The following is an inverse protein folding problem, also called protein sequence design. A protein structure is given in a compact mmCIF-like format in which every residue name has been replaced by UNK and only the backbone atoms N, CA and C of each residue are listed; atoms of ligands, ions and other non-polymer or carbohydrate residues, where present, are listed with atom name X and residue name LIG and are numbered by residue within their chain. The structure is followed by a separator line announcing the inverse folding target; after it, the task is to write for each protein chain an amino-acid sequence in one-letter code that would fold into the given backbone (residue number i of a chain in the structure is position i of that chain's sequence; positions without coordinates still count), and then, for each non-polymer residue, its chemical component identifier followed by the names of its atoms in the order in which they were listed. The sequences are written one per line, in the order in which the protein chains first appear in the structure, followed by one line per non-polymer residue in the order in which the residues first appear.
data_IF_383194857056
#
_entry.id   IF_383194857056
#
_cell.length_a   1.000
_cell.length_b   1.000
_cell.length_c   1.000
_cell.angle_alpha   90.00
_cell.angle_beta   90.00
_cell.angle_gamma   90.00
#
_symmetry.space_group_name_H-M   'P 1'
#
loop_
_entity.id
_entity.type
_entity.pdbx_description
1 polymer ?
#
# COMPACT_ATOMS: atom_id res chain seq x y z
N UNK A 1 -7.16 -34.52 -14.12
CA UNK A 1 -7.40 -35.55 -12.73
C UNK A 1 -7.26 -34.10 -11.91
N UNK A 2 -8.75 -33.72 -11.78
CA UNK A 2 -8.82 -32.48 -10.75
C UNK A 2 -8.39 -33.14 -9.16
N UNK A 3 -7.74 -32.60 -8.36
CA UNK A 3 -7.87 -32.29 -6.92
C UNK A 3 -8.43 -31.08 -6.15
N UNK A 4 -10.08 -31.18 -6.13
CA UNK A 4 -10.58 -30.44 -5.00
C UNK A 4 -10.21 -31.25 -3.40
N UNK A 5 -9.88 -30.40 -2.86
CA UNK A 5 -9.31 -30.64 -0.84
C UNK A 5 -10.82 -28.93 -0.87
N UNK A 6 -11.78 -29.98 -0.53
CA UNK A 6 -12.68 -29.04 0.36
C UNK A 6 -12.43 -29.20 1.94
N UNK A 7 -12.37 -28.55 2.59
CA UNK A 7 -12.47 -28.62 4.22
C UNK A 7 -13.75 -27.73 4.58
N UNK A 8 -14.51 -28.79 5.22
CA UNK A 8 -15.62 -28.45 6.18
C UNK A 8 -14.80 -28.60 7.67
N UNK A 9 -15.06 -27.31 8.52
CA UNK A 9 -15.01 -26.78 9.68
C UNK A 9 -16.52 -27.53 10.72
N UNK A 10 -15.82 -28.28 11.35
CA UNK A 10 -17.22 -28.84 12.53
C UNK A 10 -16.61 -28.22 13.82
N UNK A 11 -17.43 -27.45 14.63
CA UNK A 11 -17.43 -27.11 15.67
C UNK A 11 -17.18 -28.32 16.92
N UNK A 12 -16.09 -28.51 17.56
CA UNK A 12 -16.06 -29.25 18.93
C UNK A 12 -15.36 -27.87 20.05
N UNK A 13 -16.64 -27.87 20.83
CA UNK A 13 -16.19 -27.10 22.36
C UNK A 13 -14.81 -28.25 23.01
N UNK A 14 -13.93 -27.22 22.75
CA UNK A 14 -12.19 -27.79 23.45
C UNK A 14 -12.81 -26.83 25.26
N UNK A 15 -12.35 -27.68 26.05
CA UNK A 15 -12.29 -26.89 27.31
C UNK A 15 -10.29 -26.68 27.47
N UNK A 16 -10.34 -25.83 28.00
CA UNK A 16 -8.79 -25.47 28.03
C UNK A 16 -7.58 -26.05 27.64
N UNK A 17 -6.90 -26.73 26.70
CA UNK A 17 -5.72 -27.25 26.83
C UNK A 17 -5.00 -26.26 26.21
N UNK A 18 -3.41 -26.20 27.00
CA UNK A 18 -2.82 -25.30 26.56
C UNK A 18 -1.82 -25.55 25.63
N UNK A 19 -2.11 -24.46 24.34
CA UNK A 19 -1.09 -24.88 23.61
C UNK A 19 0.91 -25.23 23.89
N UNK A 20 1.23 -25.84 23.87
CA UNK A 20 2.85 -26.01 23.92
C UNK A 20 3.92 -25.96 22.81
N UNK A 21 2.75 -25.38 21.61
CA UNK A 21 3.53 -25.31 19.92
C UNK A 21 4.37 -23.54 20.06
N UNK A 22 3.98 -22.62 20.39
CA UNK A 22 4.39 -21.43 20.89
C UNK A 22 5.05 -21.07 21.55
N UNK A 23 6.19 -20.63 21.65
CA UNK A 23 7.62 -19.98 22.67
C UNK A 23 6.88 -18.88 23.43
N UNK A 24 7.72 -18.74 24.37
CA UNK A 24 7.29 -17.54 25.64
C UNK A 24 5.67 -17.87 26.15
N UNK A 25 5.63 -17.38 27.42
CA UNK A 25 6.27 -17.79 28.50
C UNK A 25 5.54 -18.17 29.98
N UNK A 26 5.54 -18.72 30.95
CA UNK A 26 4.90 -18.07 31.98
C UNK A 26 5.35 -17.28 33.26
N UNK A 27 5.21 -16.10 32.67
CA UNK A 27 5.16 -14.68 33.58
C UNK A 27 5.09 -15.30 35.19
N UNK A 28 6.67 -15.14 35.33
CA UNK A 28 6.86 -15.38 37.11
C UNK A 28 6.65 -13.58 37.40
N UNK A 29 5.52 -13.45 38.06
CA UNK A 29 5.43 -12.42 39.21
C UNK A 29 4.77 -12.90 39.90
N UNK A 30 4.82 -12.25 41.06
CA UNK A 30 4.56 -12.71 42.43
C UNK A 30 3.11 -13.03 42.90
N UNK A 31 2.02 -12.77 42.43
CA UNK A 31 0.91 -12.54 41.76
C UNK A 31 0.38 -14.53 41.86
N UNK A 32 1.22 -15.40 41.16
CA UNK A 32 1.05 -16.22 41.14
C UNK A 32 1.26 -17.50 42.44
N UNK A 33 0.17 -17.54 43.17
CA UNK A 33 0.54 -18.26 44.48
C UNK A 33 0.24 -19.51 44.81
N UNK A 34 0.11 -20.21 43.92
CA UNK A 34 -0.11 -21.42 43.54
C UNK A 34 0.01 -22.72 42.08
N UNK A 35 1.44 -21.78 42.14
CA UNK A 35 2.31 -22.42 40.31
C UNK A 35 3.21 -23.42 40.98
N UNK A 36 3.29 -23.72 42.20
CA UNK A 36 4.03 -24.78 42.84
C UNK A 36 3.69 -25.44 43.99
N UNK A 37 2.73 -26.14 43.87
CA UNK A 37 1.88 -27.28 44.08
C UNK A 37 1.81 -28.22 43.26
N UNK A 38 2.53 -29.23 43.39
CA UNK A 38 1.81 -30.55 42.78
C UNK A 38 0.36 -31.29 43.00
N UNK A 39 0.26 -31.32 41.36
CA UNK A 39 -0.74 -32.00 40.40
C UNK A 39 -1.70 -31.31 39.79
N UNK A 40 -1.49 -30.17 38.87
CA UNK A 40 -2.12 -30.47 37.70
C UNK A 40 -1.74 -30.48 36.31
N UNK A 41 -1.88 -30.61 35.62
CA UNK A 41 -1.10 -31.90 34.88
C UNK A 41 -0.30 -30.69 33.57
N UNK A 42 0.27 -29.51 33.44
CA UNK A 42 0.84 -28.76 32.69
C UNK A 42 2.15 -27.99 33.39
N UNK A 43 2.56 -28.25 34.66
CA UNK A 43 3.18 -27.38 35.22
C UNK A 43 5.06 -27.99 34.66
N UNK A 44 5.87 -26.85 34.38
CA UNK A 44 7.60 -27.12 34.54
C UNK A 44 8.52 -28.11 35.58
N UNK A 45 8.54 -29.09 35.36
CA UNK A 45 9.32 -30.24 35.63
C UNK A 45 10.77 -29.67 35.96
N UNK A 46 10.68 -28.65 37.35
CA UNK A 46 12.32 -28.41 37.89
C UNK A 46 13.13 -29.58 38.30
N UNK A 47 12.47 -30.71 38.18
CA UNK A 47 13.42 -31.93 39.25
C UNK A 47 15.06 -32.15 38.78
N UNK A 48 15.08 -31.59 37.73
CA UNK A 48 16.89 -32.18 37.05
C UNK A 48 17.09 -30.94 35.76
N UNK A 49 18.19 -30.10 36.26
CA UNK A 49 18.59 -29.60 35.19
C UNK A 49 18.71 -29.95 33.80
N UNK A 50 18.48 -31.32 33.07
CA UNK A 50 18.39 -31.46 32.09
C UNK A 50 16.89 -31.39 31.40
N UNK A 51 16.07 -30.94 32.71
CA UNK A 51 14.96 -31.31 31.83
C UNK A 51 14.44 -29.76 31.35
N UNK A 52 15.12 -28.43 32.70
CA UNK A 52 15.45 -27.27 31.98
C UNK A 52 16.48 -26.44 30.98
N UNK A 53 17.38 -27.46 30.67
CA UNK A 53 17.85 -27.21 29.13
C UNK A 53 17.48 -27.53 27.67
N UNK A 54 16.28 -28.54 27.79
CA UNK A 54 15.96 -29.55 26.70
C UNK A 54 14.37 -29.15 26.62
N UNK A 55 14.03 -28.06 26.99
CA UNK A 55 12.67 -27.79 26.68
C UNK A 55 13.01 -26.26 25.63
N UNK A 56 14.43 -25.70 24.67
CA UNK A 56 14.74 -25.37 23.47
C UNK A 56 14.45 -23.82 23.49
N UNK A 57 14.27 -23.61 24.99
CA UNK A 57 14.11 -22.07 25.28
C UNK A 57 15.27 -20.89 26.45
N UNK A 58 16.46 -22.33 26.43
CA UNK A 58 17.58 -21.99 27.28
C UNK A 58 18.56 -21.51 26.40
N UNK A 59 18.96 -20.37 25.97
CA UNK A 59 20.33 -20.15 25.31
C UNK A 59 21.24 -19.94 26.55
N UNK A 60 22.21 -21.18 26.60
CA UNK A 60 23.33 -20.95 27.24
C UNK A 60 24.62 -19.82 26.78
N UNK A 61 23.91 -18.84 27.45
CA UNK A 61 25.02 -17.86 27.44
C UNK A 61 26.43 -17.97 27.55
N UNK A 62 27.76 -16.80 27.09
CA UNK A 62 29.02 -17.42 27.18
C UNK A 62 29.49 -17.45 29.14
N UNK A 63 29.66 -18.67 29.54
CA UNK A 63 30.36 -19.20 31.08
C UNK A 63 31.38 -18.62 31.52
N UNK A 64 32.34 -18.05 30.27
CA UNK A 64 34.02 -17.82 31.01
C UNK A 64 33.90 -16.25 31.53
N UNK A 65 32.42 -15.47 31.24
CA UNK A 65 32.84 -14.05 31.93
C UNK A 65 31.58 -14.07 33.13
N UNK A 66 31.17 -14.90 33.85
CA UNK A 66 30.08 -14.72 34.90
C UNK A 66 30.92 -15.03 35.73
N UNK A 67 30.43 -13.80 36.82
CA UNK A 67 31.01 -13.64 37.88
C UNK A 67 30.90 -14.87 39.36
N UNK A 68 29.97 -15.53 38.78
CA UNK A 68 29.76 -16.65 39.41
C UNK A 68 30.73 -18.00 38.73
N UNK A 69 30.79 -18.26 38.06
CA UNK A 69 32.26 -18.93 37.41
C UNK A 69 33.53 -18.30 38.28
N UNK A 70 33.52 -17.66 38.48
CA UNK A 70 35.00 -16.70 39.24
C UNK A 70 34.97 -16.97 40.85
N UNK A 71 33.45 -16.67 41.46
CA UNK A 71 33.17 -16.75 42.68
C UNK A 71 32.92 -18.63 43.33
N UNK A 72 32.71 -19.50 42.09
CA UNK A 72 32.52 -20.51 42.41
C UNK A 72 33.79 -21.39 42.59
N UNK A 73 35.04 -21.30 43.34
CA UNK A 73 36.34 -21.66 43.08
C UNK A 73 36.48 -23.56 42.94
N UNK A 74 35.60 -24.57 42.17
CA UNK A 74 35.98 -25.81 42.37
C UNK A 74 34.72 -25.96 41.22
N UNK A 75 34.55 -25.09 40.37
CA UNK A 75 34.31 -26.38 38.76
C UNK A 75 33.20 -26.98 38.55
N UNK A 76 32.37 -27.28 39.35
CA UNK A 76 31.43 -28.55 39.48
C UNK A 76 30.05 -27.69 39.12
N UNK A 77 29.21 -26.91 37.97
CA UNK A 77 28.42 -27.17 37.78
C UNK A 77 27.90 -27.48 36.20
N UNK A 78 27.20 -28.40 35.96
CA UNK A 78 25.88 -28.43 36.76
C UNK A 78 26.02 -29.64 37.19
N UNK A 79 25.25 -30.21 38.79
CA UNK A 79 25.45 -31.58 39.45
C UNK A 79 24.32 -32.15 38.40
N UNK A 80 25.19 -33.69 38.63
CA UNK A 80 24.83 -34.01 38.40
C UNK A 80 23.22 -35.23 39.56
N UNK A 81 22.14 -35.48 38.46
CA UNK A 81 20.81 -35.34 39.46
C UNK A 81 19.67 -34.84 39.99
N UNK A 82 19.34 -35.05 40.71
CA UNK A 82 17.74 -34.43 41.01
C UNK A 82 18.09 -33.07 42.09
N UNK A 83 17.74 -32.07 41.94
CA UNK A 83 17.79 -30.97 42.60
C UNK A 83 17.64 -31.12 43.68
N UNK A 84 17.91 -30.56 44.55
CA UNK A 84 17.54 -29.98 45.92
C UNK A 84 16.77 -28.98 46.38
N UNK A 85 15.98 -28.63 46.82
CA UNK A 85 14.65 -27.06 47.63
C UNK A 85 15.94 -26.10 47.07
N UNK A 86 16.68 -26.10 47.96
CA UNK A 86 18.52 -25.21 47.84
C UNK A 86 18.46 -24.60 46.52
N UNK A 87 18.95 -25.45 45.79
CA UNK A 87 19.17 -25.73 44.38
C UNK A 87 18.18 -24.96 43.17
N UNK A 88 16.95 -25.06 43.12
CA UNK A 88 15.95 -24.41 43.21
C UNK A 88 15.14 -23.13 43.63
N UNK A 89 15.54 -22.67 44.86
CA UNK A 89 15.42 -21.32 45.30
C UNK A 89 16.32 -20.63 44.65
N UNK A 90 18.14 -21.11 44.36
CA UNK A 90 19.27 -20.56 43.46
C UNK A 90 18.74 -20.10 42.62
N UNK A 91 18.25 -21.02 41.88
CA UNK A 91 17.85 -21.13 40.09
C UNK A 91 16.55 -19.98 39.72
N UNK A 92 15.59 -20.10 41.14
CA UNK A 92 14.59 -18.81 41.02
C UNK A 92 15.14 -17.40 41.41
N UNK A 93 16.03 -17.35 42.14
CA UNK A 93 16.78 -16.07 42.42
C UNK A 93 17.78 -15.67 41.22
N UNK A 94 18.09 -16.67 40.23
CA UNK A 94 18.88 -16.34 39.55
C UNK A 94 18.05 -15.96 38.22
N UNK A 95 16.60 -16.37 38.07
CA UNK A 95 15.48 -16.20 36.79
C UNK A 95 15.38 -14.26 37.39
N UNK A 96 14.95 -14.25 38.80
CA UNK A 96 14.26 -12.80 39.44
C UNK A 96 15.72 -11.86 39.14
N UNK A 97 16.86 -12.23 39.14
CA UNK A 97 18.44 -11.39 39.47
C UNK A 97 18.36 -11.22 38.08
N UNK A 98 17.82 -11.98 36.86
CA UNK A 98 18.05 -11.68 35.42
C UNK A 98 19.48 -11.80 34.81
N UNK A 99 19.42 -13.42 35.29
CA UNK A 99 21.03 -14.07 34.85
C UNK A 99 20.82 -14.73 33.70
N UNK A 100 19.64 -14.86 32.90
CA UNK A 100 19.20 -15.11 31.18
C UNK A 100 19.61 -13.80 30.93
N UNK A 101 20.52 -13.90 30.24
CA UNK A 101 20.45 -12.42 28.86
C UNK A 101 19.54 -12.26 28.18
N UNK A 102 18.45 -11.30 28.45
CA UNK A 102 17.30 -11.07 27.72
C UNK A 102 18.70 -10.66 26.33
N UNK A 103 18.01 -11.16 25.21
CA UNK A 103 18.31 -10.46 23.63
C UNK A 103 18.75 -9.21 24.17
N UNK A 104 19.78 -8.76 24.07
CA UNK A 104 19.97 -7.05 24.50
C UNK A 104 19.04 -6.32 23.31
N UNK A 105 17.83 -5.45 24.42
CA UNK A 105 17.52 -4.55 23.94
C UNK A 105 18.30 -3.50 22.79
N UNK A 106 18.78 -4.02 22.13
CA UNK A 106 19.81 -3.00 21.41
C UNK A 106 20.22 -4.40 20.23
N UNK A 107 19.77 -2.50 19.40
CA UNK A 107 19.79 -3.26 17.85
C UNK A 107 20.95 -2.32 17.02
N UNK A 108 21.35 -3.00 16.04
CA UNK A 108 22.25 -2.17 15.49
C UNK A 108 22.12 -0.64 15.59
N UNK A 109 23.61 0.41 15.30
CA UNK A 109 23.25 1.85 14.70
C UNK A 109 22.11 2.06 13.73
N UNK A 110 21.25 2.96 13.57
CA UNK A 110 19.90 3.18 12.78
C UNK A 110 19.25 2.57 13.16
N UNK A 111 18.73 1.48 14.18
CA UNK A 111 17.81 0.37 14.38
C UNK A 111 17.01 1.20 15.86
N UNK A 112 16.09 0.97 16.11
CA UNK A 112 14.94 1.21 17.57
C UNK A 112 14.63 -0.01 17.68
N UNK A 113 14.77 -0.51 18.91
CA UNK A 113 14.08 -1.55 19.53
C UNK A 113 12.50 -1.28 20.03
N UNK A 114 11.51 -1.73 19.33
CA UNK A 114 10.56 -1.60 19.97
C UNK A 114 9.68 -2.81 20.46
N UNK A 115 9.54 -3.01 21.65
CA UNK A 115 9.07 -3.93 22.85
C UNK A 115 7.84 -4.62 22.12
N UNK A 116 7.02 -3.62 21.64
CA UNK A 116 5.29 -3.90 21.43
C UNK A 116 5.21 -3.53 20.31
N UNK A 117 4.25 -4.39 19.63
CA UNK A 117 4.03 -3.03 17.77
C UNK A 117 2.50 -4.33 17.89
N UNK A 118 1.22 -3.65 16.79
CA UNK A 118 0.20 -4.02 16.91
C UNK A 118 0.13 -5.69 16.11
N UNK A 119 -0.14 -7.00 16.51
CA UNK A 119 0.13 -8.69 15.86
C UNK A 119 -0.59 -8.56 15.13
N UNK A 120 -2.01 -8.04 14.37
CA UNK A 120 -2.57 -7.97 13.89
C UNK A 120 -2.61 -7.28 12.03
N UNK A 121 -1.68 -6.33 12.41
CA UNK A 121 -1.45 -5.02 11.32
C UNK A 121 0.09 -5.20 11.17
N UNK A 122 0.84 -5.38 12.13
CA UNK A 122 2.47 -5.15 11.95
C UNK A 122 2.87 -6.52 11.62
N UNK A 123 3.33 -7.26 10.73
CA UNK A 123 3.90 -8.41 10.53
C UNK A 123 5.40 -8.47 10.52
N UNK A 124 6.27 -8.92 11.03
CA UNK A 124 7.95 -8.66 11.05
C UNK A 124 8.12 -10.23 10.72
N UNK A 125 8.54 -10.37 9.23
CA UNK A 125 8.94 -11.54 8.54
C UNK A 125 9.95 -12.52 9.16
N UNK A 126 11.09 -11.96 9.81
CA UNK A 126 12.35 -12.40 10.58
C UNK A 126 11.75 -12.55 11.83
N UNK A 127 11.34 -12.05 12.38
CA UNK A 127 10.88 -12.27 14.03
C UNK A 127 11.65 -11.17 14.94
N UNK A 128 12.30 -10.40 14.12
CA UNK A 128 13.04 -9.21 14.74
C UNK A 128 12.26 -8.17 15.48
N UNK A 129 13.02 -7.45 16.64
CA UNK A 129 12.22 -6.15 17.46
C UNK A 129 12.90 -4.48 16.73
N UNK A 130 13.79 -5.21 15.87
CA UNK A 130 14.74 -3.74 15.80
C UNK A 130 13.91 -2.80 14.16
N UNK A 131 13.58 -1.44 14.46
CA UNK A 131 12.79 -1.08 13.18
C UNK A 131 13.78 0.15 12.72
N UNK A 132 14.49 0.20 11.14
CA UNK A 132 15.39 1.15 11.23
C UNK A 132 14.26 2.65 11.25
N UNK A 133 15.59 3.58 11.49
CA UNK A 133 15.09 4.88 12.13
C UNK A 133 14.59 5.61 11.41
N UNK A 134 15.03 5.73 10.13
CA UNK A 134 14.29 6.75 9.39
C UNK A 134 12.69 6.11 8.59
N UNK A 135 12.92 4.87 8.53
CA UNK A 135 11.31 4.03 8.37
C UNK A 135 10.13 4.12 9.38
N UNK A 136 10.54 4.46 10.58
CA UNK A 136 9.87 4.61 11.70
C UNK A 136 9.41 6.09 11.33
N UNK A 137 10.51 7.29 11.21
CA UNK A 137 10.29 8.58 10.59
C UNK A 137 9.49 8.77 9.86
N UNK A 138 9.44 8.24 8.61
CA UNK A 138 8.84 8.37 7.66
C UNK A 138 7.00 7.76 7.42
N UNK A 139 6.92 7.40 8.51
CA UNK A 139 5.74 6.59 9.19
C UNK A 139 4.85 7.62 10.34
N UNK A 140 6.03 8.64 11.18
CA UNK A 140 5.88 8.98 12.38
C UNK A 140 4.91 10.79 11.31
N UNK A 141 5.72 10.48 10.34
CA UNK A 141 5.76 11.88 9.24
C UNK A 141 4.22 11.98 8.84
N UNK A 142 4.03 10.79 8.61
CA UNK A 142 2.60 10.44 7.83
C UNK A 142 1.58 10.52 8.68
N UNK A 143 1.48 9.91 9.81
CA UNK A 143 0.90 10.45 11.32
C UNK A 143 0.74 12.06 11.48
N UNK A 144 1.85 12.78 11.84
CA UNK A 144 2.27 13.96 12.02
C UNK A 144 0.89 15.15 11.30
N UNK A 145 1.80 14.71 9.90
CA UNK A 145 0.91 15.84 8.60
C UNK A 145 -0.97 15.38 8.58
N UNK A 146 -1.08 14.17 8.93
CA UNK A 146 -3.04 13.82 8.86
C UNK A 146 -3.42 14.08 10.54
N UNK A 147 -2.45 14.34 10.98
CA UNK A 147 -3.31 14.69 12.70
C UNK A 147 -3.78 13.62 12.98
N UNK A 148 -3.01 12.58 12.94
CA UNK A 148 -3.87 11.08 13.27
C UNK A 148 -2.71 10.81 15.13
N UNK A 149 -2.19 11.80 15.23
CA UNK A 149 -1.10 11.52 16.36
C UNK A 149 -2.21 10.85 17.49
N UNK A 150 -3.34 11.57 17.74
CA UNK A 150 -4.25 10.91 19.05
C UNK A 150 -4.75 9.70 19.00
N UNK A 151 -4.52 9.09 17.41
CA UNK A 151 -5.29 7.81 17.10
C UNK A 151 -3.87 6.12 17.20
N UNK A 152 -2.52 6.63 17.77
CA UNK A 152 -1.92 5.85 17.87
C UNK A 152 -1.04 6.10 18.87
N UNK A 153 -0.61 4.69 19.43
CA UNK A 153 0.58 4.89 20.38
C UNK A 153 2.12 4.97 19.62
N UNK A 154 1.99 4.57 18.67
CA UNK A 154 3.78 4.62 17.73
C UNK A 154 3.17 4.76 16.18
N UNK A 155 4.50 4.78 15.92
CA UNK A 155 4.47 4.60 13.99
C UNK A 155 4.26 3.50 13.44
N UNK A 156 3.83 2.19 13.88
CA UNK A 156 4.13 1.02 13.86
C UNK A 156 2.30 0.69 13.81
N UNK A 157 1.64 1.32 14.28
CA UNK A 157 -0.02 1.18 13.95
C UNK A 157 -0.75 1.96 13.39
N UNK A 158 0.48 2.56 12.03
CA UNK A 158 -0.35 3.33 11.05
C UNK A 158 -0.25 2.39 9.88
N UNK A 159 -2.13 1.69 9.81
CA UNK A 159 -2.16 0.86 8.64
C UNK A 159 -1.43 -0.73 8.62
N UNK A 160 -1.58 -0.96 7.78
CA UNK A 160 -0.99 -2.73 7.84
C UNK A 160 0.47 -2.63 7.50
N UNK A 161 1.61 -3.35 8.10
CA UNK A 161 3.06 -2.92 7.55
C UNK A 161 3.82 -4.70 7.57
N UNK A 162 4.15 -4.64 6.80
CA UNK A 162 4.83 -5.52 6.60
C UNK A 162 6.86 -5.41 6.70
N UNK A 163 7.40 -5.72 7.77
CA UNK A 163 8.90 -5.88 7.37
C UNK A 163 9.81 -6.79 7.93
N UNK A 164 10.88 -6.62 7.14
CA UNK A 164 11.97 -7.81 6.83
C UNK A 164 13.17 -6.90 7.10
N UNK A 165 14.34 -7.46 8.04
CA UNK A 165 15.26 -6.95 8.40
C UNK A 165 15.39 -5.32 8.92
N UNK A 166 14.34 -5.37 9.56
CA UNK A 166 13.73 -4.40 10.16
C UNK A 166 13.34 -3.19 9.37
N UNK A 167 13.52 -3.40 7.93
CA UNK A 167 12.89 -2.43 7.36
C UNK A 167 11.60 -2.48 6.69
N UNK A 168 10.68 -1.86 6.31
CA UNK A 168 9.51 -1.61 5.94
C UNK A 168 9.79 -2.23 4.01
N UNK A 169 8.32 -3.22 4.24
CA UNK A 169 8.41 -4.10 2.50
C UNK A 169 7.41 -4.01 2.04
N UNK A 170 6.22 -3.56 3.28
CA UNK A 170 4.48 -3.37 2.68
C UNK A 170 4.16 -1.99 3.98
N UNK A 171 3.59 -1.46 3.02
CA UNK A 171 2.73 -0.52 3.66
C UNK A 171 0.94 -0.74 2.95
N UNK A 172 0.06 -0.58 3.53
CA UNK A 172 -1.53 -0.46 3.42
C UNK A 172 -1.92 0.28 4.53
N UNK A 173 -2.63 1.37 3.75
CA UNK A 173 -3.43 2.30 4.14
C UNK A 173 -4.55 2.85 3.57
N UNK A 174 -6.22 3.50 4.29
CA UNK A 174 -7.13 3.38 3.82
C UNK A 174 -8.18 1.81 3.22
N UNK A 175 -7.83 0.77 3.56
CA UNK A 175 -8.45 -0.02 3.07
C UNK A 175 -9.53 -0.02 4.05
N UNK A 176 -10.93 0.02 3.84
CA UNK A 176 -11.91 0.10 4.62
C UNK A 176 -12.66 -1.33 4.54
N UNK A 177 -12.58 -2.54 3.88
CA UNK A 177 -12.51 -3.53 3.52
C UNK A 177 -11.67 -4.96 4.44
N UNK A 178 -10.86 -4.14 5.44
CA UNK A 178 -9.86 -5.10 5.99
C UNK A 178 -9.73 -4.53 7.64
N UNK A 179 -10.84 -2.98 8.05
CA UNK A 179 -11.02 -2.71 8.76
C UNK A 179 -9.96 -1.42 9.52
N UNK A 180 -9.23 -0.88 8.47
CA UNK A 180 -8.50 0.30 8.36
C UNK A 180 -9.63 1.20 8.56
N UNK A 181 -9.60 1.93 10.06
CA UNK A 181 -9.96 3.33 9.74
C UNK A 181 -9.37 4.81 9.87
N UNK A 182 -8.28 4.54 8.82
CA UNK A 182 -7.51 5.83 8.60
C UNK A 182 -7.60 5.93 7.14
N UNK A 183 -8.17 7.68 7.57
CA UNK A 183 -7.59 8.12 5.86
C UNK A 183 -6.87 9.07 5.59
N UNK A 184 -5.99 9.23 5.19
CA UNK A 184 -4.64 10.45 4.28
C UNK A 184 -5.24 11.26 3.58
N UNK A 185 -5.11 12.23 4.14
CA UNK A 185 -5.44 13.30 3.46
C UNK A 185 -3.85 13.73 2.26
N UNK A 186 -2.74 13.42 2.70
CA UNK A 186 -1.40 14.27 2.61
C UNK A 186 -0.56 12.50 2.78
N UNK A 187 0.38 12.69 1.97
CA UNK A 187 1.87 12.37 1.84
C UNK A 187 3.24 12.70 1.88
N UNK A 188 4.41 12.95 3.07
CA UNK A 188 4.90 13.50 3.28
C UNK A 188 5.96 13.26 2.56
N UNK A 189 7.03 14.44 2.28
CA UNK A 189 8.58 13.96 1.34
C UNK A 189 9.20 12.86 1.75
N UNK A 190 8.70 12.48 3.35
CA UNK A 190 9.66 11.06 3.55
C UNK A 190 9.37 9.78 3.28
N UNK A 191 8.40 9.94 2.86
CA UNK A 191 7.71 8.67 2.00
C UNK A 191 9.04 8.37 1.37
N UNK A 192 9.52 8.78 0.33
CA UNK A 192 10.81 8.05 -0.46
C UNK A 192 12.10 8.06 0.43
N UNK A 193 12.17 7.92 1.92
CA UNK A 193 13.14 7.54 2.58
C UNK A 193 12.53 5.63 2.96
N UNK A 194 11.37 5.38 2.02
CA UNK A 194 11.42 3.79 2.12
C UNK A 194 11.70 3.40 1.57
N UNK A 195 13.33 3.07 0.80
CA UNK A 195 14.22 2.57 -0.22
C UNK A 195 13.75 0.93 -0.41
N UNK A 196 13.34 -0.05 1.16
CA UNK A 196 13.10 -1.28 0.46
C UNK A 196 11.58 -1.57 0.43
N UNK A 197 10.82 -0.57 0.41
CA UNK A 197 9.12 -0.65 0.17
C UNK A 197 9.25 -1.22 -1.01
N UNK A 198 8.17 -2.38 -1.28
CA UNK A 198 7.85 -3.05 -1.89
C UNK A 198 6.32 -3.11 -2.80
N UNK A 199 5.68 -2.47 -1.40
CA UNK A 199 4.46 -2.34 -2.18
C UNK A 199 3.64 -1.53 -1.22
N UNK A 200 2.96 -0.42 -1.48
CA UNK A 200 2.80 0.97 -1.62
C UNK A 200 0.70 0.66 -1.64
N UNK A 201 0.49 0.23 -0.98
CA UNK A 201 -1.12 0.46 -0.81
C UNK A 201 -1.70 1.80 -0.13
N UNK A 202 -2.24 2.71 -0.72
CA UNK A 202 -3.10 4.19 -0.41
C UNK A 202 -4.58 4.27 -1.26
N UNK A 203 -4.98 3.13 -1.22
CA UNK A 203 -6.09 3.24 -1.74
C UNK A 203 -7.40 3.40 -0.67
N UNK A 204 -8.36 4.00 -1.19
CA UNK A 204 -9.45 4.74 -0.83
C UNK A 204 -9.19 5.66 0.75
N UNK A 205 -8.50 6.81 0.25
CA UNK A 205 -8.25 7.90 0.95
C UNK A 205 -8.23 9.21 0.43
N UNK A 206 -7.83 10.40 0.66
CA UNK A 206 -8.72 11.48 0.31
C UNK A 206 -7.32 12.25 -0.42
N UNK A 207 -6.34 11.51 -0.83
CA UNK A 207 -4.87 11.83 -1.20
C UNK A 207 -5.23 13.38 -2.93
N UNK A 208 -4.64 14.31 -2.26
CA UNK A 208 -4.67 15.37 -3.81
C UNK A 208 -3.71 15.14 -4.79
N UNK A 209 -2.36 14.77 -3.99
CA UNK A 209 -1.21 14.80 -5.07
C UNK A 209 -0.47 13.63 -4.39
N UNK A 210 0.68 13.36 -4.92
CA UNK A 210 1.72 12.27 -4.63
C UNK A 210 2.95 13.50 -4.71
N UNK A 211 3.90 12.81 -3.24
CA UNK A 211 4.98 13.72 -3.59
C UNK A 211 6.15 13.67 -4.15
N UNK A 212 6.93 14.38 -5.10
CA UNK A 212 8.18 13.83 -6.52
C UNK A 212 9.20 13.04 -5.87
N UNK A 213 9.46 12.78 -4.02
CA UNK A 213 10.30 11.96 -3.54
C UNK A 213 9.58 10.36 -3.48
N UNK A 214 8.43 10.47 -3.91
CA UNK A 214 7.57 9.04 -4.64
C UNK A 214 9.01 8.12 -5.83
N UNK A 215 9.74 9.23 -6.20
CA UNK A 215 10.40 8.35 -7.23
C UNK A 215 11.66 7.50 -7.01
N UNK A 216 11.57 7.96 -5.62
CA UNK A 216 12.74 7.61 -4.98
C UNK A 216 12.72 6.02 -4.15
N UNK A 217 11.30 5.35 -3.97
CA UNK A 217 11.00 4.11 -3.67
C UNK A 217 11.35 3.42 -4.88
N UNK A 218 12.86 3.39 -5.28
CA UNK A 218 13.39 2.08 -6.26
C UNK A 218 13.13 0.82 -6.53
N UNK A 219 12.96 0.11 -4.86
CA UNK A 219 12.56 -0.91 -4.98
C UNK A 219 11.31 -1.45 -4.83
N UNK A 220 10.01 -0.01 -5.30
CA UNK A 220 8.50 -0.23 -5.66
C UNK A 220 7.93 -1.13 -6.20
N UNK A 221 7.54 -2.00 -6.33
CA UNK A 221 6.92 -3.27 -7.45
C UNK A 221 5.26 -2.96 -7.65
N UNK A 222 4.34 -2.48 -6.50
CA UNK A 222 3.46 -2.50 -6.60
C UNK A 222 3.23 -1.37 -5.77
N UNK A 223 2.07 -0.14 -6.49
CA UNK A 223 1.23 1.14 -6.17
C UNK A 223 -0.17 1.06 -6.64
N UNK A 224 -0.75 1.24 -5.61
CA UNK A 224 -1.95 0.79 -5.82
C UNK A 224 -2.35 2.31 -4.77
N UNK A 225 -3.28 2.93 -6.00
CA UNK A 225 -3.29 4.55 -5.30
C UNK A 225 -4.91 4.83 -5.99
N UNK A 226 -5.71 4.08 -6.49
CA UNK A 226 -7.38 4.15 -6.50
C UNK A 226 -8.00 4.59 -5.63
N UNK A 227 -9.19 5.25 -5.69
CA UNK A 227 -10.35 5.75 -4.82
C UNK A 227 -9.82 6.92 -3.91
N UNK A 228 -8.93 7.42 -4.29
CA UNK A 228 -8.57 9.04 -3.54
C UNK A 228 -8.62 9.96 -4.82
N UNK A 229 -8.17 11.59 -4.04
CA UNK A 229 -8.78 12.78 -5.09
C UNK A 229 -7.50 13.40 -6.17
N UNK A 230 -6.53 12.17 -6.49
CA UNK A 230 -5.24 12.87 -7.35
C UNK A 230 -5.85 13.77 -8.39
N UNK A 231 -5.03 14.39 -8.27
CA UNK A 231 -5.54 15.30 -9.86
C UNK A 231 -4.23 15.52 -10.40
N UNK A 232 -3.46 15.14 -10.63
CA UNK A 232 -1.36 14.68 -11.48
C UNK A 232 -0.71 13.97 -10.88
N UNK A 233 -0.06 13.28 -11.64
CA UNK A 233 1.13 12.74 -10.67
C UNK A 233 2.38 13.23 -11.12
N UNK A 234 3.16 13.24 -10.58
CA UNK A 234 4.93 13.90 -10.40
C UNK A 234 5.82 13.64 -11.53
N UNK A 235 6.11 14.76 -12.03
CA UNK A 235 7.33 13.52 -13.25
C UNK A 235 8.17 12.71 -12.86
N UNK A 236 8.85 12.51 -11.36
CA UNK A 236 9.37 11.51 -10.53
C UNK A 236 8.58 10.17 -10.72
N UNK A 237 7.11 10.11 -11.41
CA UNK A 237 6.63 8.95 -11.07
C UNK A 237 7.78 7.77 -12.10
N UNK A 238 7.82 8.89 -13.27
CA UNK A 238 9.35 7.61 -14.04
C UNK A 238 10.36 7.05 -13.30
N UNK A 239 10.58 7.64 -12.28
CA UNK A 239 11.98 6.83 -11.28
C UNK A 239 11.66 5.62 -11.02
N UNK A 240 10.48 4.88 -11.02
CA UNK A 240 9.94 4.16 -10.32
C UNK A 240 10.02 2.50 -11.19
N UNK A 241 11.80 2.66 -11.54
CA UNK A 241 12.09 1.69 -12.67
C UNK A 241 11.96 0.29 -12.31
N UNK A 242 11.15 -0.22 -10.82
CA UNK A 242 10.83 -1.77 -10.80
C UNK A 242 9.42 -1.92 -10.91
N UNK A 243 8.67 -1.15 -11.02
CA UNK A 243 7.30 -1.03 -10.92
C UNK A 243 6.55 -1.66 -11.88
N UNK A 244 6.01 -2.65 -11.27
CA UNK A 244 5.53 -3.73 -12.11
C UNK A 244 3.82 -3.70 -12.16
N UNK A 245 2.95 -2.84 -11.25
CA UNK A 245 1.51 -2.97 -11.40
C UNK A 245 1.32 -1.53 -10.43
N UNK A 246 0.54 -0.52 -11.65
CA UNK A 246 0.14 0.79 -11.15
C UNK A 246 -1.53 0.81 -11.40
N UNK A 247 -1.86 1.07 -10.04
CA UNK A 247 -3.48 1.43 -10.17
C UNK A 247 -3.64 3.02 -9.64
N UNK A 248 -4.69 3.74 -10.56
CA UNK A 248 -5.09 5.18 -10.69
C UNK A 248 -6.27 5.00 -10.54
N UNK A 249 -7.06 4.54 -10.67
CA UNK A 249 -8.28 4.31 -11.15
C UNK A 249 -9.32 4.78 -10.22
N UNK A 250 -10.51 5.70 -10.15
CA UNK A 250 -11.52 6.48 -9.21
C UNK A 250 -10.67 7.68 -9.21
N UNK A 251 -10.15 8.33 -9.63
CA UNK A 251 -9.57 9.52 -8.99
C UNK A 251 -9.90 10.98 -10.21
N UNK A 252 -8.90 11.77 -9.93
CA UNK A 252 -9.30 12.85 -10.71
C UNK A 252 -8.27 13.63 -11.43
N UNK A 253 -7.62 12.60 -12.03
CA UNK A 253 -5.56 12.53 -12.75
C UNK A 253 -6.39 13.35 -14.31
N UNK A 254 -5.85 15.02 -14.91
CA UNK A 254 -6.20 15.53 -15.76
C UNK A 254 -5.48 14.57 -16.75
N UNK A 255 -3.81 14.60 -16.06
CA UNK A 255 -2.80 14.44 -17.13
C UNK A 255 -2.01 13.59 -16.86
N UNK A 256 -1.51 12.86 -17.87
CA UNK A 256 -0.14 11.03 -17.66
C UNK A 256 1.08 12.38 -17.68
N UNK A 257 2.08 12.28 -16.94
CA UNK A 257 3.44 13.00 -17.13
C UNK A 257 4.37 12.24 -18.76
N UNK A 258 4.99 12.58 -18.97
CA UNK A 258 5.79 12.26 -20.17
C UNK A 258 6.90 11.23 -19.71
N UNK A 259 7.42 11.32 -18.39
CA UNK A 259 7.68 10.34 -17.41
C UNK A 259 7.27 8.78 -17.63
N UNK A 260 5.96 9.07 -17.71
CA UNK A 260 5.25 7.72 -17.64
C UNK A 260 6.15 6.63 -18.25
N UNK A 261 6.87 7.08 -19.51
CA UNK A 261 6.99 5.98 -20.80
C UNK A 261 8.27 5.06 -20.13
N UNK A 262 9.11 6.13 -19.04
CA UNK A 262 10.46 5.27 -18.59
C UNK A 262 10.12 3.83 -17.07
N UNK A 263 8.51 3.84 -16.65
CA UNK A 263 8.41 2.45 -16.48
C UNK A 263 8.11 1.13 -17.20
N UNK A 264 10.03 0.91 -17.63
CA UNK A 264 10.04 -0.18 -18.65
C UNK A 264 9.87 -1.56 -17.73
N UNK A 265 9.53 -1.70 -16.67
CA UNK A 265 9.02 -2.66 -16.24
C UNK A 265 7.52 -3.16 -16.04
N UNK A 266 6.80 -1.91 -16.00
CA UNK A 266 5.39 -2.41 -15.68
C UNK A 266 4.82 -2.76 -16.81
N UNK A 267 3.87 -3.53 -16.05
CA UNK A 267 2.80 -4.90 -16.65
C UNK A 267 1.22 -4.44 -16.62
N UNK A 268 1.14 -4.02 -15.75
CA UNK A 268 -0.52 -3.67 -15.03
C UNK A 268 -0.46 -2.02 -15.05
N UNK A 269 -1.49 -1.07 -15.86
CA UNK A 269 -1.62 -0.23 -15.56
C UNK A 269 -3.24 0.39 -15.58
N UNK A 270 -3.56 0.57 -14.74
CA UNK A 270 -4.63 0.81 -14.60
C UNK A 270 -5.10 2.52 -14.01
N UNK A 271 -5.87 2.91 -15.20
CA UNK A 271 -5.97 4.84 -15.18
C UNK A 271 -7.76 4.96 -15.89
N UNK A 272 -8.31 3.91 -15.98
CA UNK A 272 -10.05 4.76 -15.58
C UNK A 272 -10.66 5.34 -14.74
N UNK A 273 -12.00 5.67 -15.08
CA UNK A 273 -12.42 6.68 -13.80
C UNK A 273 -11.63 7.92 -13.28
N UNK A 274 -11.16 8.87 -14.25
CA UNK A 274 -10.03 9.80 -14.26
C UNK A 274 -10.62 10.99 -14.98
N UNK A 275 -9.95 11.73 -15.06
CA UNK A 275 -10.47 13.37 -15.84
C UNK A 275 -9.41 13.11 -17.44
N UNK A 276 -8.80 12.22 -17.53
CA UNK A 276 -7.92 13.02 -19.03
C UNK A 276 -8.81 12.72 -20.22
N UNK A 277 -8.26 13.58 -20.58
CA UNK A 277 -8.40 14.11 -21.94
C UNK A 277 -7.58 14.16 -23.58
N UNK A 278 -6.32 13.94 -22.59
CA UNK A 278 -4.96 13.08 -23.59
C UNK A 278 -4.36 12.17 -23.47
N UNK A 279 -2.91 11.41 -23.59
CA UNK A 279 -2.55 10.46 -23.22
C UNK A 279 -0.77 11.36 -24.12
N UNK A 280 0.60 11.21 -23.39
CA UNK A 280 1.99 11.37 -23.84
C UNK A 280 2.14 10.15 -24.81
N UNK A 281 2.59 10.58 -26.03
CA UNK A 281 3.05 9.50 -26.90
C UNK A 281 4.04 8.47 -26.33
N UNK A 282 5.22 9.35 -25.10
CA UNK A 282 5.54 7.87 -24.32
C UNK A 282 5.27 6.43 -23.27
N UNK A 283 3.35 6.78 -23.61
CA UNK A 283 2.88 5.70 -22.88
C UNK A 283 2.80 4.31 -24.05
N UNK A 284 3.61 4.87 -24.84
CA UNK A 284 3.61 3.28 -25.96
C UNK A 284 5.05 3.07 -25.72
N UNK A 285 5.78 3.48 -25.05
CA UNK A 285 7.04 2.43 -24.62
C UNK A 285 7.02 1.87 -23.28
N UNK A 286 5.73 1.84 -22.96
CA UNK A 286 5.46 0.34 -21.73
C UNK A 286 5.37 -0.71 -22.60
N UNK A 287 5.82 -1.36 -21.44
CA UNK A 287 5.64 -3.16 -21.81
C UNK A 287 4.32 -3.77 -21.39
N UNK A 288 3.29 -3.02 -21.55
CA UNK A 288 1.83 -3.33 -21.09
C UNK A 288 1.55 -4.33 -22.06
N UNK A 289 0.67 -5.26 -22.00
CA UNK A 289 0.05 -6.21 -22.65
C UNK A 289 -1.74 -5.46 -22.73
N UNK A 290 -1.46 -4.23 -23.88
CA UNK A 290 -2.54 -3.57 -23.90
C UNK A 290 -4.15 -4.52 -24.02
N UNK A 291 -4.10 -5.37 -24.96
CA UNK A 291 -4.85 -6.41 -24.84
C UNK A 291 -5.54 -7.71 -24.31
N UNK A 292 -4.10 -7.64 -22.86
CA UNK A 292 -3.62 -8.98 -22.70
C UNK A 292 -5.41 -8.94 -21.28
N UNK A 293 -5.21 -10.41 -20.58
CA UNK A 293 -5.97 -10.21 -19.51
C UNK A 293 -5.11 -11.12 -19.01
N UNK A 294 -5.19 -11.25 -17.44
CA UNK A 294 -4.72 -11.95 -16.32
C UNK A 294 -5.25 -13.72 -16.29
N UNK A 295 -4.89 -14.70 -16.59
CA UNK A 295 -5.26 -16.11 -16.20
C UNK A 295 -5.25 -16.76 -15.01
N UNK A 296 -6.25 -16.96 -14.95
CA UNK A 296 -6.61 -17.66 -13.33
C UNK A 296 -8.18 -17.49 -13.08
N UNK A 297 -8.12 -17.51 -11.61
CA UNK A 297 -9.48 -17.39 -10.79
C UNK A 297 -10.08 -15.93 -11.18
N UNK A 298 -9.73 -14.90 -11.02
CA UNK A 298 -10.02 -13.77 -11.01
C UNK A 298 -9.06 -13.24 -13.22
N UNK A 299 -10.04 -12.78 -13.79
CA UNK A 299 -10.00 -12.36 -14.75
C UNK A 299 -9.99 -10.60 -15.03
N UNK A 300 -8.87 -9.73 -14.99
CA UNK A 300 -8.67 -8.64 -15.33
C UNK A 300 -7.21 -8.15 -16.49
N UNK A 301 -8.25 -7.41 -16.81
CA UNK A 301 -7.52 -6.81 -17.59
C UNK A 301 -5.65 -6.59 -17.26
N UNK A 302 -4.77 -6.17 -18.07
CA UNK A 302 -3.46 -5.76 -17.83
C UNK A 302 -3.43 -3.83 -18.30
N UNK A 303 -4.64 -3.64 -19.04
CA UNK A 303 -4.58 -1.73 -19.47
C UNK A 303 -6.00 -1.84 -18.95
N UNK A 304 -6.65 -0.57 -18.52
CA UNK A 304 -8.18 -0.44 -18.94
C UNK A 304 -8.02 1.57 -18.57
N UNK A 305 -8.69 2.17 -19.22
CA UNK A 305 -8.81 3.78 -18.99
C UNK A 305 -10.31 4.22 -19.66
N UNK A 306 -11.50 3.12 -19.07
CA UNK A 306 -12.62 3.43 -19.58
C UNK A 306 -13.46 4.31 -18.94
N UNK A 307 -14.21 5.42 -18.55
CA UNK A 307 -14.89 6.44 -17.81
C UNK A 307 -13.75 7.89 -17.51
N UNK A 308 -12.54 7.72 -18.61
CA UNK A 308 -12.03 9.00 -18.89
C UNK A 308 -12.61 10.52 -20.07
N UNK A 309 -11.96 10.98 -20.17
CA UNK A 309 -12.80 11.82 -21.27
C UNK A 309 -11.19 11.95 -22.99
N UNK A 310 -11.31 10.84 -22.83
CA UNK A 310 -10.32 10.40 -24.26
C UNK A 310 -11.05 10.49 -25.36
N UNK A 311 -11.39 11.50 -25.94
CA UNK A 311 -12.47 11.77 -26.68
C UNK A 311 -10.81 12.43 -28.40
N UNK A 312 -11.99 12.27 -29.34
CA UNK A 312 -10.92 12.50 -30.47
C UNK A 312 -9.49 11.46 -30.81
N UNK A 313 -9.19 10.74 -31.63
CA UNK A 313 -8.23 10.23 -31.96
C UNK A 313 -6.86 10.76 -32.24
N UNK A 314 -7.07 11.83 -32.04
CA UNK A 314 -5.79 12.75 -32.61
C UNK A 314 -4.57 13.05 -31.35
N UNK A 315 -4.93 13.10 -30.23
CA UNK A 315 -4.34 13.01 -28.92
C UNK A 315 -4.27 11.74 -28.35
N UNK A 316 -4.71 11.00 -28.74
CA UNK A 316 -4.28 9.16 -27.86
C UNK A 316 -3.90 8.52 -28.79
N UNK A 317 -2.66 8.21 -28.27
CA UNK A 317 -1.49 6.99 -29.28
C UNK A 317 -1.89 5.96 -29.26
N UNK A 318 -1.61 5.44 -30.26
CA UNK A 318 -2.21 4.38 -31.54
C UNK A 318 -1.98 3.12 -30.77
N UNK A 319 -1.57 2.53 -29.61
CA UNK A 319 -1.14 1.84 -29.11
C UNK A 319 -2.39 1.46 -27.50
N UNK A 320 -3.09 2.88 -27.26
CA UNK A 320 -3.71 2.94 -26.60
C UNK A 320 -5.54 2.89 -27.29
N UNK A 321 -5.54 3.61 -28.14
CA UNK A 321 -6.69 4.14 -29.04
C UNK A 321 -7.39 2.40 -29.50
N UNK A 322 -6.16 1.60 -30.09
CA UNK A 322 -6.35 0.56 -30.70
C UNK A 322 -6.52 -0.66 -30.04
N UNK A 323 -6.44 -0.66 -28.34
CA UNK A 323 -6.82 -1.91 -27.81
C UNK A 323 -8.61 -2.02 -27.11
N UNK A 324 -8.14 -3.32 -27.06
CA UNK A 324 -9.70 -3.84 -26.77
C UNK A 324 -10.26 -3.39 -25.10
N UNK A 325 -8.86 -3.06 -24.44
CA UNK A 325 -9.26 -2.45 -23.16
C UNK A 325 -9.38 -1.25 -22.82
N UNK A 326 -9.80 0.21 -24.24
CA UNK A 326 -9.72 1.27 -24.10
C UNK A 326 -10.75 1.74 -23.20
N UNK A 327 -12.06 1.16 -23.32
CA UNK A 327 -13.35 1.61 -22.73
C UNK A 327 -13.82 0.46 -21.21
N UNK A 328 -12.46 -0.67 -20.87
CA UNK A 328 -12.65 -0.92 -20.24
C UNK A 328 -12.16 -0.28 -18.33
N UNK A 329 -12.87 -0.65 -17.36
CA UNK A 329 -13.18 -0.43 -16.33
C UNK A 329 -13.29 -1.49 -15.69
N UNK A 330 -12.76 -1.45 -13.87
CA UNK A 330 -13.57 -2.76 -12.87
C UNK A 330 -14.56 -2.14 -11.58
N UNK A 331 -15.18 -3.42 -11.45
CA UNK A 331 -15.99 -2.55 -10.70
C UNK A 331 -15.32 -2.31 -9.25
N UNK A 332 -16.26 -0.98 -9.16
CA UNK A 332 -15.80 -0.13 -7.55
C UNK A 332 -16.11 -1.06 -6.59
N UNK A 333 -16.91 -1.64 -6.31
CA UNK A 333 -17.25 -2.44 -5.06
C UNK A 333 -16.33 -3.74 -4.72
N UNK A 334 -15.50 -4.55 -5.75
CA UNK A 334 -15.28 -5.77 -5.72
C UNK A 334 -14.49 -6.41 -6.46
N UNK A 335 -13.73 -5.37 -7.75
CA UNK A 335 -12.07 -5.44 -8.05
C UNK A 335 -12.22 -6.91 -9.22
N UNK A 336 -12.89 -7.71 -8.87
CA UNK A 336 -12.93 -9.20 -9.53
C UNK A 336 -13.61 -9.28 -10.81
N UNK A 337 -14.34 -8.10 -11.52
CA UNK A 337 -14.64 -8.79 -12.83
C UNK A 337 -14.63 -6.74 -13.67
N UNK A 338 -14.55 -7.00 -14.90
CA UNK A 338 -14.44 -5.97 -15.90
C UNK A 338 -15.83 -5.83 -16.17
N UNK A 339 -16.21 -3.97 -16.25
CA UNK A 339 -17.08 -3.88 -16.85
C UNK A 339 -16.80 -2.41 -17.73
N UNK A 340 -17.64 -2.68 -19.16
CA UNK A 340 -17.17 -1.35 -19.98
C UNK A 340 -17.51 0.01 -19.43
N UNK A 341 -17.34 0.66 -19.82
CA UNK A 341 -17.54 2.17 -18.89
C UNK A 341 -16.78 3.10 -19.94
N UNK A 342 -17.48 3.60 -21.07
CA UNK A 342 -17.14 4.42 -21.99
C UNK A 342 -16.73 5.85 -21.69
N UNK A 343 -15.78 6.17 -22.47
CA UNK A 343 -15.17 7.49 -22.47
C UNK A 343 -16.32 8.64 -22.03
N UNK A 344 -16.45 9.28 -21.16
CA UNK A 344 -17.37 10.58 -21.30
C UNK A 344 -17.27 12.04 -22.05
N UNK A 345 -17.50 11.43 -23.40
CA UNK A 345 -17.27 12.40 -24.17
C UNK A 345 -18.56 13.15 -24.56
N UNK A 346 -19.71 13.45 -24.14
CA UNK A 346 -20.76 14.11 -23.76
C UNK A 346 -20.93 15.63 -23.08
N UNK A 347 -19.75 15.99 -22.09
CA UNK A 347 -19.45 17.22 -21.64
C UNK A 347 -18.38 18.14 -22.94
N UNK A 348 -18.56 18.35 -24.12
CA UNK A 348 -17.73 18.96 -24.66
C UNK A 348 -18.19 20.89 -24.17
N UNK A 349 -17.31 21.49 -23.54
CA UNK A 349 -17.30 22.19 -23.21
C UNK A 349 -18.54 23.22 -24.56
N UNK A 350 -19.66 24.28 -23.92
CA UNK A 350 -20.37 24.90 -24.69
C UNK A 350 -19.52 25.84 -25.17
N UNK A 351 -19.10 26.28 -26.65
CA UNK A 351 -18.10 26.77 -27.62
C UNK A 351 -17.08 26.29 -27.73
N UNK A 352 -16.54 24.59 -27.31
CA UNK A 352 -15.59 24.15 -27.88
C UNK A 352 -15.99 23.34 -29.15
N UNK A 353 -15.96 23.89 -30.27
CA UNK A 353 -16.34 23.86 -31.77
C UNK A 353 -15.38 22.76 -32.51
N UNK A 354 -14.11 22.54 -32.34
CA UNK A 354 -13.46 21.71 -32.73
C UNK A 354 -12.96 20.64 -32.09
N UNK A 355 -13.77 20.54 -30.86
CA UNK A 355 -13.84 19.39 -30.02
C UNK A 355 -11.88 18.90 -29.28
N UNK A 356 -11.83 20.04 -29.26
CA UNK A 356 -10.44 19.87 -28.79
C UNK A 356 -10.20 20.36 -27.17
N UNK A 357 -10.96 20.14 -26.36
CA UNK A 357 -11.76 20.25 -25.28
C UNK A 357 -11.26 22.35 -24.94
N UNK A 358 -10.89 22.84 -25.37
CA UNK A 358 -10.23 24.30 -25.48
C UNK A 358 -11.15 25.13 -25.87
N UNK A 359 -11.71 26.22 -25.11
CA UNK A 359 -12.46 27.31 -26.13
C UNK A 359 -11.66 28.17 -26.04
N UNK A 360 -10.96 28.34 -27.63
CA UNK A 360 -10.12 29.22 -27.93
C UNK A 360 -10.39 29.67 -29.32
N UNK A 361 -8.88 30.60 -30.24
CA UNK A 361 -9.14 30.83 -31.17
C UNK A 361 -9.67 30.43 -32.19
N UNK A 362 -9.18 28.88 -32.30
CA UNK A 362 -9.85 27.94 -33.11
C UNK A 362 -11.09 28.06 -33.18
N UNK A 363 -11.70 27.68 -32.21
CA UNK A 363 -13.47 27.60 -31.93
C UNK A 363 -14.13 28.69 -33.08
N UNK A 364 -13.33 29.96 -32.51
CA UNK A 364 -14.48 31.34 -33.48
C UNK A 364 -13.86 31.08 -35.45
N UNK A 365 -12.62 30.80 -35.20
CA UNK A 365 -12.20 30.45 -36.92
C UNK A 365 -13.44 29.05 -37.47
N UNK A 366 -13.43 28.40 -36.78
CA UNK A 366 -14.30 27.37 -37.18
C UNK A 366 -16.41 27.23 -36.87
N UNK A 367 -16.58 27.95 -36.17
CA UNK A 367 -17.69 28.81 -36.50
C UNK A 367 -17.90 29.59 -37.20
N UNK A 368 -16.61 30.76 -37.77
CA UNK A 368 -16.87 31.59 -38.70
C UNK A 368 -17.62 30.58 -40.11
N UNK A 369 -15.75 29.86 -39.91
CA UNK A 369 -15.86 29.07 -41.24
C UNK A 369 -17.20 28.06 -41.59
N UNK A 370 -17.99 27.98 -40.79
CA UNK A 370 -19.19 27.67 -41.05
C UNK A 370 -20.13 28.22 -41.31
N UNK A 371 -20.35 29.44 -40.34
CA UNK A 371 -21.30 30.31 -41.34
C UNK A 371 -21.14 30.95 -42.83
N UNK A 372 -19.90 30.93 -42.64
CA UNK A 372 -19.88 31.90 -43.79
C UNK A 372 -18.91 31.23 -45.07
N UNK A 373 -18.15 30.23 -44.80
CA UNK A 373 -17.72 29.25 -45.96
C UNK A 373 -18.29 27.79 -46.00
N UNK A 374 -19.38 27.42 -45.71
CA UNK A 374 -20.24 26.15 -46.21
C UNK A 374 -19.74 25.01 -45.78
N UNK A 375 -18.38 25.70 -44.76
CA UNK A 375 -18.09 23.97 -44.30
C UNK A 375 -19.30 23.75 -42.97
N UNK A 376 -19.14 22.42 -43.08
CA UNK A 376 -20.95 21.55 -41.95
C UNK A 376 -20.24 21.16 -40.35
N UNK A 377 -20.68 21.53 -39.69
CA UNK A 377 -20.73 21.73 -38.04
C UNK A 377 -21.79 20.15 -38.54
N UNK A 378 -21.42 19.02 -37.79
CA UNK A 378 -22.11 17.90 -37.38
C UNK A 378 -21.73 17.01 -36.27
N UNK A 379 -23.11 16.82 -35.44
CA UNK A 379 -22.88 16.14 -34.16
C UNK A 379 -22.72 17.39 -33.36
N UNK A 380 -21.39 16.61 -32.08
CA UNK A 380 -21.55 17.49 -31.06
C UNK A 380 -20.77 19.12 -31.23
N UNK A 381 -20.09 19.27 -32.34
CA UNK A 381 -19.37 20.62 -33.02
C UNK A 381 -20.58 21.43 -33.30
N UNK A 382 -21.64 21.10 -34.12
CA UNK A 382 -22.80 21.54 -34.06
C UNK A 382 -24.05 22.12 -32.28
N UNK A 383 -23.86 21.31 -31.53
CA UNK A 383 -24.39 21.58 -30.42
C UNK A 383 -23.63 22.63 -29.77
N UNK A 384 -22.08 22.58 -29.45
CA UNK A 384 -21.12 23.58 -29.03
C UNK A 384 -21.07 25.09 -29.63
N UNK A 385 -21.78 25.03 -31.36
CA UNK A 385 -21.59 25.89 -32.25
C UNK A 385 -22.64 26.93 -31.43
N UNK A 386 -23.90 26.70 -30.39
CA UNK A 386 -25.04 27.16 -30.08
C UNK A 386 -24.76 27.74 -28.74
N UNK A 387 -23.84 28.31 -28.71
CA UNK A 387 -23.39 29.31 -27.45
C UNK A 387 -24.18 29.65 -26.27
N UNK A 388 -25.59 30.09 -27.03
CA UNK A 388 -26.71 30.43 -26.70
C UNK A 388 -27.92 30.34 -26.43
N UNK A 389 -27.96 28.66 -26.92
CA UNK A 389 -28.96 27.43 -26.53
C UNK A 389 -30.47 28.08 -27.60
N UNK A 390 -30.43 28.82 -28.00
CA UNK A 390 -30.99 29.08 -28.80
C UNK A 390 -32.21 28.49 -30.42
N UNK A 391 -31.34 27.21 -30.45
CA UNK A 391 -31.12 26.23 -31.44
C UNK A 391 -30.58 26.46 -32.39
N UNK A 392 -30.15 28.07 -33.02
CA UNK A 392 -29.59 28.89 -34.24
C UNK A 392 -28.47 29.26 -34.13
N UNK A 393 -27.58 28.50 -34.73
CA UNK A 393 -26.10 28.42 -34.76
C UNK A 393 -25.70 29.86 -35.79
N UNK A 394 -25.51 30.67 -35.23
CA UNK A 394 -25.29 31.85 -36.22
C UNK A 394 -24.16 33.56 -35.89
N UNK A 395 -24.28 34.50 -36.09
CA UNK A 395 -23.18 35.61 -35.70
C UNK A 395 -23.56 35.86 -34.16
N UNK A 396 -24.62 35.35 -33.40
CA UNK A 396 -24.68 35.94 -31.96
C UNK A 396 -23.64 34.76 -31.06
N UNK A 397 -23.66 33.51 -31.51
CA UNK A 397 -23.00 32.81 -31.41
C UNK A 397 -21.48 32.91 -31.45
N UNK A 398 -21.45 33.80 -32.06
CA UNK A 398 -19.52 34.36 -32.31
C UNK A 398 -19.45 35.03 -31.54
N UNK A 399 -20.51 35.84 -31.51
CA UNK A 399 -19.90 37.04 -30.55
C UNK A 399 -20.04 37.00 -28.71
N UNK A 400 -20.91 35.73 -28.67
CA UNK A 400 -20.88 34.79 -27.16
C UNK A 400 -19.40 34.38 -27.08
N UNK A 401 -19.15 33.71 -27.87
CA UNK A 401 -18.17 32.77 -27.99
C UNK A 401 -16.69 33.83 -27.91
N UNK A 402 -16.70 34.88 -28.67
CA UNK A 402 -15.49 35.77 -28.27
C UNK A 402 -15.68 36.53 -27.15
N UNK A 403 -16.69 37.00 -26.58
CA UNK A 403 -16.85 37.60 -25.22
C UNK A 403 -16.48 36.82 -24.14
N UNK A 404 -17.01 35.49 -23.99
CA UNK A 404 -16.37 33.93 -23.48
C UNK A 404 -14.63 34.21 -23.46
N UNK A 405 -14.17 34.42 -24.42
CA UNK A 405 -12.31 33.79 -24.21
C UNK A 405 -12.00 35.48 -24.42
N UNK A 406 -12.64 36.67 -24.36
CA UNK A 406 -11.88 37.82 -24.02
C UNK A 406 -11.96 38.41 -22.59
N UNK A 407 -13.49 37.48 -21.71
CA UNK A 407 -13.36 38.17 -20.76
C UNK A 407 -13.53 37.44 -19.65
N UNK A 408 -13.24 35.73 -20.14
CA UNK A 408 -12.38 34.81 -18.88
C UNK A 408 -10.87 34.94 -19.07
#
# INVERSE_FOLDING_TARGET
MIKILSFTLSFSFIICSVDYATQIQPIFNSNCGGCHLSNSAGGLNLANYSNLMSSGSVIAGNHQSSQLWIRTDNGSMPPSGTLSQSNIDLIAQWIDEGALEQPANECDEGYTYIESYPINTCIVLDGSQCFYNNDIEALQDIININNLEDNYDNSLYLGFQNWSGGRLTRLLVGDNSNGGFTTLTELPESIGNLTNLVQLYIDDNELTTLPESIGNLSNLFYLVANFNNLTALPESIGNLSNLLFLDLGYNQISYIPESIGNLSNLQTLWIFDNQLSALPDSICNLNVDWNGYTTGASVVPYFGSGGNLLCDSLDIPDCVENSNNFDISLDAAYYLFSVVHEQDCEDTLLGDINLDTLVNVLDIVTLVGSIVGGESLEGQSLINADVNEDNLVNVLDVVLLVNQIVEG
#
